data_IF_843561131797
#
_entry.id   IF_843561131797
#
_cell.length_a   1.000
_cell.length_b   1.000
_cell.length_c   1.000
_cell.angle_alpha   90.00
_cell.angle_beta   90.00
_cell.angle_gamma   90.00
#
_symmetry.space_group_name_H-M   'P 1'
#
loop_
_entity.id
_entity.type
_entity.pdbx_description
1 polymer ?
#
# COMPACT_ATOMS: atom_id res chain seq x y z
N UNK A 1 0.15 58.79 56.65
CA UNK A 1 -0.54 57.76 56.72
C UNK A 1 -0.42 56.76 56.03
N UNK A 2 0.31 55.53 55.63
CA UNK A 2 0.36 54.56 54.54
C UNK A 2 0.44 53.12 55.02
N UNK A 3 -0.77 52.73 55.16
CA UNK A 3 -0.54 51.71 55.59
C UNK A 3 -0.48 50.35 53.93
N UNK A 4 0.52 49.79 54.51
CA UNK A 4 1.10 48.94 53.64
C UNK A 4 0.37 47.30 53.85
N UNK A 5 -0.40 46.57 53.39
CA UNK A 5 -0.85 45.33 53.48
C UNK A 5 0.30 44.45 53.15
N UNK A 6 0.63 43.75 54.53
CA UNK A 6 1.53 42.50 54.57
C UNK A 6 0.84 41.53 53.57
N UNK A 7 1.29 41.08 52.37
CA UNK A 7 1.29 39.82 52.02
C UNK A 7 2.37 38.66 52.51
N UNK A 8 1.57 37.73 53.14
CA UNK A 8 2.05 36.40 53.91
C UNK A 8 3.08 35.94 52.98
N UNK A 9 4.47 36.02 53.11
CA UNK A 9 5.19 34.86 52.59
C UNK A 9 5.15 33.63 53.47
N UNK A 10 4.82 32.58 52.94
CA UNK A 10 4.63 31.33 53.29
C UNK A 10 6.10 30.68 52.85
N UNK A 11 6.76 30.31 53.88
CA UNK A 11 8.20 30.01 53.36
C UNK A 11 7.92 28.35 52.97
N UNK A 12 9.06 27.89 52.05
CA UNK A 12 8.68 26.76 51.18
C UNK A 12 8.24 25.73 51.67
N UNK A 13 9.08 25.87 53.15
CA UNK A 13 8.45 24.89 54.34
C UNK A 13 7.95 24.67 54.68
N UNK A 14 6.34 25.60 54.63
CA UNK A 14 5.42 25.40 55.12
C UNK A 14 4.48 24.91 54.19
N UNK A 15 4.96 24.98 52.62
CA UNK A 15 3.83 24.29 51.47
C UNK A 15 4.68 23.16 51.68
N UNK A 16 6.04 22.50 52.08
CA UNK A 16 5.62 20.95 52.09
C UNK A 16 4.82 20.08 52.89
N UNK A 17 4.56 20.71 54.00
CA UNK A 17 3.82 20.43 55.29
C UNK A 17 2.19 20.07 54.98
N UNK A 18 1.66 20.82 53.86
CA UNK A 18 0.66 20.72 53.37
C UNK A 18 0.08 20.07 52.30
N UNK A 19 1.23 19.71 51.03
CA UNK A 19 0.98 19.42 49.56
C UNK A 19 1.69 17.83 49.80
N UNK A 20 2.81 17.61 50.63
CA UNK A 20 3.85 16.59 50.13
C UNK A 20 4.91 16.71 48.85
N UNK A 21 4.79 17.57 48.32
CA UNK A 21 5.38 17.99 46.97
C UNK A 21 5.51 19.02 46.42
N UNK A 22 6.98 19.79 46.31
CA UNK A 22 7.50 20.93 45.68
C UNK A 22 7.62 21.38 44.89
N UNK A 23 6.84 20.44 43.96
CA UNK A 23 6.84 21.11 42.63
C UNK A 23 6.14 21.99 41.82
N UNK A 24 6.67 23.16 41.17
CA UNK A 24 5.10 23.62 40.33
C UNK A 24 4.04 23.13 39.85
N UNK A 25 2.96 23.72 40.56
CA UNK A 25 1.61 23.68 39.96
C UNK A 25 1.74 23.37 38.76
N UNK A 26 0.94 22.69 37.67
CA UNK A 26 0.75 22.64 36.04
C UNK A 26 -0.23 23.78 36.09
N UNK A 27 0.54 24.49 35.09
CA UNK A 27 0.05 26.25 34.47
C UNK A 27 -1.29 25.74 33.92
N UNK A 28 -2.10 26.28 34.52
CA UNK A 28 -3.63 26.26 33.70
C UNK A 28 -3.25 27.20 31.81
N UNK A 29 -2.61 25.71 31.26
CA UNK A 29 -1.90 26.05 29.62
C UNK A 29 -3.21 27.09 28.67
N UNK A 30 -2.79 27.05 27.55
CA UNK A 30 -3.47 27.86 26.76
C UNK A 30 -5.08 27.27 26.66
N UNK A 31 -6.05 27.60 26.40
CA UNK A 31 -7.32 27.74 26.78
C UNK A 31 -7.63 26.91 25.15
N UNK A 32 -8.39 25.83 25.14
CA UNK A 32 -8.84 24.92 24.00
C UNK A 32 -9.54 25.88 22.68
N UNK A 33 -9.52 25.45 21.47
CA UNK A 33 -9.86 26.41 20.34
C UNK A 33 -11.39 25.22 20.47
N UNK A 34 -11.24 24.68 20.30
CA UNK A 34 -12.23 23.49 20.45
C UNK A 34 -12.72 22.73 21.80
N UNK A 35 -14.36 22.59 21.97
CA UNK A 35 -14.77 21.94 23.13
C UNK A 35 -14.67 19.88 23.04
N UNK A 36 -14.86 19.75 23.96
CA UNK A 36 -14.66 17.84 24.12
C UNK A 36 -15.64 17.18 23.09
N UNK A 37 -17.22 17.92 22.72
CA UNK A 37 -18.10 17.73 22.16
C UNK A 37 -17.31 17.75 20.58
N UNK A 38 -17.10 18.72 19.94
CA UNK A 38 -16.29 18.90 18.55
C UNK A 38 -15.35 17.97 19.08
N UNK A 39 -14.62 17.36 19.15
CA UNK A 39 -13.26 16.53 19.53
C UNK A 39 -13.86 15.10 18.92
N UNK A 40 -15.07 15.34 19.75
CA UNK A 40 -15.98 13.66 19.84
C UNK A 40 -16.29 13.61 18.51
N UNK A 41 -17.06 14.68 17.81
CA UNK A 41 -17.63 15.25 16.19
C UNK A 41 -16.58 14.34 15.36
N UNK A 42 -15.50 15.26 15.66
CA UNK A 42 -14.16 15.23 14.66
C UNK A 42 -13.92 13.48 14.41
N UNK A 43 -13.92 12.98 15.82
CA UNK A 43 -13.71 11.27 15.85
C UNK A 43 -14.45 10.60 15.18
N UNK A 44 -15.67 10.82 15.44
CA UNK A 44 -17.05 9.63 14.92
C UNK A 44 -17.29 10.31 13.27
N UNK A 45 -16.90 11.28 12.72
CA UNK A 45 -16.94 11.93 11.32
C UNK A 45 -16.08 11.03 10.48
N UNK A 46 -14.40 10.96 11.30
CA UNK A 46 -13.61 10.18 10.71
C UNK A 46 -13.69 8.56 10.71
N UNK A 47 -13.86 8.12 12.04
CA UNK A 47 -14.63 6.48 12.06
C UNK A 47 -15.59 6.03 11.08
N UNK A 48 -16.46 6.95 10.60
CA UNK A 48 -17.56 7.18 9.47
C UNK A 48 -16.87 7.08 8.04
N UNK A 49 -16.07 8.03 7.99
CA UNK A 49 -15.40 8.67 6.02
C UNK A 49 -13.98 8.64 6.27
N UNK A 50 -12.96 7.15 6.50
CA UNK A 50 -12.05 7.57 6.42
C UNK A 50 -10.74 8.36 6.04
N UNK A 51 -11.05 8.43 4.91
CA UNK A 51 -10.81 9.22 3.54
C UNK A 51 -10.95 10.47 3.75
N UNK A 52 -11.34 11.50 4.81
CA UNK A 52 -12.04 12.77 4.36
C UNK A 52 -10.19 13.37 5.11
N UNK A 53 -10.17 14.71 4.21
CA UNK A 53 -8.69 15.08 4.66
C UNK A 53 -9.33 16.23 5.49
N UNK A 54 -8.02 16.56 6.26
CA UNK A 54 -8.31 17.55 7.51
C UNK A 54 -9.23 19.03 7.14
N UNK A 55 -8.86 19.23 5.73
CA UNK A 55 -9.48 20.18 5.14
C UNK A 55 -11.18 20.30 5.42
N UNK A 56 -11.70 18.94 4.60
CA UNK A 56 -13.03 18.49 4.48
C UNK A 56 -13.59 18.66 6.32
N UNK A 57 -12.99 17.99 7.28
CA UNK A 57 -13.01 17.69 8.53
C UNK A 57 -12.88 18.94 9.12
N UNK A 58 -12.81 19.94 8.85
CA UNK A 58 -12.44 21.17 9.19
C UNK A 58 -13.74 21.97 8.87
N UNK A 59 -14.12 21.91 7.50
CA UNK A 59 -15.23 22.57 6.89
C UNK A 59 -16.85 21.99 7.65
N UNK A 60 -16.67 20.73 7.68
CA UNK A 60 -17.92 20.29 8.22
C UNK A 60 -17.71 20.23 10.01
N UNK A 61 -16.70 20.40 10.76
CA UNK A 61 -16.99 21.03 11.74
C UNK A 61 -17.81 22.82 12.13
N UNK A 62 -16.72 23.56 11.18
CA UNK A 62 -17.04 24.89 10.91
C UNK A 62 -18.76 24.99 10.32
N UNK A 63 -19.37 24.10 9.38
CA UNK A 63 -20.91 23.97 9.37
C UNK A 63 -21.64 23.32 10.55
N UNK A 64 -20.98 22.36 10.97
CA UNK A 64 -21.68 22.02 12.26
C UNK A 64 -22.22 22.75 13.63
N UNK A 65 -21.13 23.53 13.69
CA UNK A 65 -21.25 24.08 15.13
C UNK A 65 -20.35 25.27 15.24
N UNK A 66 -20.27 26.10 13.91
CA UNK A 66 -19.45 27.53 13.89
C UNK A 66 -18.49 27.84 13.66
N UNK A 67 -17.61 26.69 14.57
CA UNK A 67 -16.16 26.98 15.19
C UNK A 67 -15.63 27.01 13.94
N UNK A 68 -14.84 27.91 14.08
CA UNK A 68 -13.30 28.24 13.12
C UNK A 68 -12.20 27.98 13.57
N UNK A 69 -11.50 26.30 13.09
CA UNK A 69 -10.34 26.08 13.73
C UNK A 69 -9.40 25.84 12.36
N UNK A 70 -7.75 25.60 12.79
CA UNK A 70 -7.20 25.80 11.58
C UNK A 70 -7.17 24.08 11.46
N UNK A 71 -6.88 23.47 10.00
CA UNK A 71 -6.52 22.45 9.49
C UNK A 71 -5.61 21.25 10.89
N UNK A 72 -4.19 22.06 10.90
CA UNK A 72 -3.47 21.64 12.25
C UNK A 72 -4.07 21.60 13.83
N UNK A 73 -5.65 22.53 14.13
CA UNK A 73 -5.57 21.80 14.68
C UNK A 73 -6.59 20.61 14.89
N UNK A 74 -7.58 20.33 13.96
CA UNK A 74 -7.76 19.35 13.71
C UNK A 74 -6.73 18.25 13.39
N UNK A 75 -5.86 18.30 12.81
CA UNK A 75 -5.17 17.05 13.34
C UNK A 75 -4.04 16.66 14.81
N UNK A 76 -3.97 17.91 15.13
CA UNK A 76 -3.93 17.29 17.04
C UNK A 76 -4.78 16.84 17.93
N UNK A 77 -6.25 17.46 17.39
CA UNK A 77 -7.06 16.54 17.69
C UNK A 77 -7.58 15.50 17.57
N UNK A 78 -6.99 14.81 16.33
CA UNK A 78 -7.07 13.32 15.77
C UNK A 78 -5.87 12.67 16.39
N UNK A 79 -4.48 13.23 16.74
CA UNK A 79 -3.24 12.71 17.07
C UNK A 79 -3.44 12.66 19.04
N UNK A 80 -4.35 13.09 19.45
CA UNK A 80 -4.45 13.37 20.50
C UNK A 80 -5.41 12.01 21.26
N UNK A 81 -5.80 11.34 20.19
CA UNK A 81 -6.80 10.32 20.26
C UNK A 81 -5.87 8.96 19.46
N UNK A 82 -4.53 8.70 18.91
CA UNK A 82 -4.17 8.49 18.32
C UNK A 82 -4.45 7.92 17.06
N UNK A 83 -5.38 8.78 16.53
CA UNK A 83 -5.31 8.79 15.12
C UNK A 83 -5.05 8.98 14.28
N UNK A 84 -4.00 8.42 13.09
CA UNK A 84 -2.75 9.43 12.43
C UNK A 84 -3.33 8.98 10.70
N UNK A 85 -2.95 10.14 10.12
CA UNK A 85 -2.98 9.94 8.67
C UNK A 85 -1.91 8.93 8.40
N UNK A 86 -1.97 7.76 7.89
CA UNK A 86 -1.83 6.65 7.04
C UNK A 86 -2.26 6.57 5.61
N UNK A 87 -1.09 6.27 4.74
CA UNK A 87 -1.16 5.64 3.24
C UNK A 87 -2.29 4.32 3.72
N UNK A 88 -3.19 3.77 3.14
CA UNK A 88 -4.23 2.75 2.86
C UNK A 88 -3.72 1.61 2.85
N UNK A 89 -3.64 0.88 3.30
CA UNK A 89 -3.17 -0.72 2.11
C UNK A 89 -4.01 -0.91 0.90
N UNK A 90 -3.29 -1.27 -0.20
CA UNK A 90 -3.72 -1.12 -1.21
C UNK A 90 -3.63 -2.72 -1.54
N UNK A 91 -4.69 -2.81 -1.35
CA UNK A 91 -4.93 -4.67 -2.08
C UNK A 91 -6.28 -5.02 -2.06
N UNK A 92 -6.77 -6.10 -2.68
CA UNK A 92 -7.75 -6.79 -3.36
C UNK A 92 -8.63 -7.40 -2.16
N UNK A 93 -9.87 -6.88 -1.38
CA UNK A 93 -10.36 -7.45 -0.47
C UNK A 93 -10.24 -9.45 -0.63
N UNK A 94 -9.83 -9.37 0.69
CA UNK A 94 -9.95 -10.79 0.87
C UNK A 94 -11.51 -11.59 0.96
N UNK A 95 -11.88 -12.53 0.73
CA UNK A 95 -13.22 -12.98 1.31
C UNK A 95 -12.46 -14.31 2.48
N UNK A 96 -13.09 -14.73 3.21
CA UNK A 96 -12.82 -16.18 3.74
C UNK A 96 -12.13 -17.32 2.97
N UNK A 97 -12.89 -17.32 1.94
CA UNK A 97 -11.96 -18.10 0.97
C UNK A 97 -10.73 -18.15 0.55
N UNK A 98 -10.39 -16.62 -0.32
CA UNK A 98 -9.29 -16.38 -0.52
C UNK A 98 -8.40 -16.22 1.00
N UNK A 99 -8.73 -15.95 1.86
CA UNK A 99 -8.39 -15.83 3.65
C UNK A 99 -7.60 -17.85 3.28
N UNK A 100 -8.00 -18.51 3.40
CA UNK A 100 -8.10 -20.22 3.16
C UNK A 100 -6.98 -20.37 2.61
N UNK A 101 -7.57 -20.52 1.17
CA UNK A 101 -6.73 -20.83 0.35
C UNK A 101 -5.34 -20.07 0.35
N UNK A 102 -5.51 -19.07 0.16
CA UNK A 102 -3.68 -18.13 0.87
C UNK A 102 -2.79 -19.19 1.65
N UNK A 103 -3.64 -19.19 3.07
CA UNK A 103 -3.04 -19.98 4.00
C UNK A 103 -2.80 -21.14 3.56
N UNK A 104 -3.22 -22.02 3.17
CA UNK A 104 -3.14 -23.45 2.78
C UNK A 104 -1.78 -23.49 1.71
N UNK A 105 -2.18 -22.59 0.65
CA UNK A 105 -0.62 -22.53 0.02
C UNK A 105 0.76 -22.29 0.77
N UNK A 106 0.35 -21.18 2.03
CA UNK A 106 1.67 -20.68 2.50
C UNK A 106 2.06 -21.93 3.18
N UNK A 107 1.43 -22.72 3.96
CA UNK A 107 1.71 -23.88 4.62
C UNK A 107 2.29 -25.04 3.92
N UNK A 108 1.67 -25.62 2.95
CA UNK A 108 2.73 -26.29 1.37
C UNK A 108 4.01 -25.80 1.65
N UNK A 109 4.33 -24.52 0.91
CA UNK A 109 5.75 -23.56 1.05
C UNK A 109 6.41 -23.32 2.13
N UNK A 110 6.03 -23.42 3.33
CA UNK A 110 6.76 -22.72 4.54
C UNK A 110 7.99 -23.33 4.48
N UNK A 111 8.11 -25.13 4.21
CA UNK A 111 9.48 -25.58 4.36
C UNK A 111 10.22 -25.89 3.52
N UNK A 112 9.60 -25.03 1.98
CA UNK A 112 10.61 -25.32 0.86
C UNK A 112 11.75 -24.58 1.03
N UNK A 113 12.94 -25.75 0.53
CA UNK A 113 14.46 -24.90 0.83
C UNK A 113 14.61 -24.14 -0.66
N UNK A 114 16.56 -22.99 -0.21
CA UNK A 114 16.89 -22.35 -1.33
C UNK A 114 16.66 -23.50 -2.99
N UNK A 115 16.80 -24.52 -2.62
CA UNK A 115 16.48 -25.31 -3.92
C UNK A 115 14.93 -24.99 -4.45
N UNK A 116 14.32 -25.50 -3.55
CA UNK A 116 12.77 -25.68 -4.34
C UNK A 116 12.53 -24.07 -5.20
N UNK A 117 12.60 -23.06 -4.02
CA UNK A 117 12.80 -22.26 -4.99
C UNK A 117 13.40 -21.31 -6.27
N UNK A 118 14.63 -22.23 -6.05
CA UNK A 118 15.62 -21.65 -7.40
C UNK A 118 15.09 -22.06 -8.57
N UNK A 119 14.16 -22.85 -8.77
CA UNK A 119 13.18 -23.69 -9.98
C UNK A 119 11.75 -22.90 -10.35
N UNK A 120 11.92 -21.70 -9.11
CA UNK A 120 10.20 -21.27 -9.23
C UNK A 120 10.64 -20.40 -10.62
N UNK A 121 9.90 -20.00 -11.53
CA UNK A 121 9.81 -18.30 -12.12
C UNK A 121 8.67 -17.95 -11.48
N UNK A 122 9.11 -16.37 -11.10
CA UNK A 122 8.05 -15.32 -10.86
C UNK A 122 7.78 -14.83 -12.29
N UNK A 123 6.47 -14.75 -12.42
CA UNK A 123 5.92 -13.62 -13.76
C UNK A 123 4.94 -12.85 -13.44
N UNK A 124 4.57 -12.14 -13.98
CA UNK A 124 3.60 -10.80 -13.43
C UNK A 124 3.76 -9.74 -14.86
N UNK A 125 2.19 -9.04 -14.68
CA UNK A 125 2.51 -7.94 -16.15
C UNK A 125 1.94 -6.59 -14.95
N UNK A 126 3.26 -5.75 -15.15
CA UNK A 126 2.44 -4.86 -14.45
C UNK A 126 2.72 -3.19 -15.77
N UNK A 127 1.69 -2.33 -15.39
CA UNK A 127 1.41 -1.32 -15.95
C UNK A 127 2.10 0.24 -15.12
N UNK A 128 2.85 0.57 -16.26
CA UNK A 128 3.21 2.28 -16.15
C UNK A 128 3.29 3.00 -17.21
N UNK A 129 2.61 3.99 -16.04
CA UNK A 129 1.81 5.24 -16.72
C UNK A 129 2.68 6.38 -16.86
N UNK A 130 2.68 7.19 -17.59
CA UNK A 130 3.03 8.83 -18.02
C UNK A 130 3.39 9.57 -16.90
N UNK A 131 1.30 9.36 -16.46
CA UNK A 131 0.76 10.26 -15.60
C UNK A 131 0.69 9.58 -14.60
N UNK A 132 0.77 9.27 -13.89
CA UNK A 132 0.86 8.21 -12.43
C UNK A 132 -0.74 8.90 -11.92
N UNK A 133 -1.13 8.24 -11.05
CA UNK A 133 -2.32 8.79 -10.46
C UNK A 133 -2.34 9.28 -9.48
N UNK A 134 -1.97 11.14 -9.59
CA UNK A 134 -1.16 11.59 -7.97
C UNK A 134 -1.62 11.33 -7.06
N UNK A 135 -3.20 10.92 -7.08
CA UNK A 135 -4.21 10.90 -5.69
C UNK A 135 -3.32 10.03 -4.54
N UNK A 136 -2.91 10.61 -3.89
CA UNK A 136 -2.38 10.45 -2.47
C UNK A 136 -3.17 10.42 -1.40
N UNK A 137 -4.06 8.93 -1.77
CA UNK A 137 -5.27 9.04 -0.48
C UNK A 137 -4.44 8.46 0.60
N UNK A 138 -4.67 9.45 1.86
CA UNK A 138 -4.64 9.33 3.48
C UNK A 138 -5.78 8.83 3.95
N UNK A 139 -6.05 7.54 4.98
CA UNK A 139 -6.69 7.14 5.83
C UNK A 139 -6.40 7.66 7.30
N UNK A 140 -7.43 7.95 8.05
CA UNK A 140 -7.03 8.21 9.75
C UNK A 140 -7.35 6.97 10.14
N UNK A 141 -6.32 6.66 10.59
CA UNK A 141 -6.42 5.09 11.47
C UNK A 141 -5.42 5.32 12.63
N UNK A 142 -5.89 4.51 13.66
CA UNK A 142 -4.92 3.99 14.88
C UNK A 142 -4.09 2.80 14.57
N UNK A 143 -2.99 3.07 15.37
CA UNK A 143 -1.48 2.55 15.13
C UNK A 143 -2.06 1.34 15.64
N UNK A 144 -1.03 0.40 14.40
CA UNK A 144 -1.62 -1.29 14.44
C UNK A 144 -2.76 -1.90 13.85
N UNK A 145 -3.46 -1.00 13.45
CA UNK A 145 -4.44 -1.12 12.49
C UNK A 145 -4.71 -1.44 11.14
N UNK A 146 -3.21 -1.96 10.77
CA UNK A 146 -2.65 -1.71 9.23
C UNK A 146 -3.32 -2.67 8.62
N UNK A 147 -3.57 -4.18 8.81
CA UNK A 147 -4.60 -4.87 7.81
C UNK A 147 -6.18 -4.79 8.49
N UNK A 148 -6.83 -4.13 8.50
CA UNK A 148 -8.38 -3.85 9.11
C UNK A 148 -9.20 -3.91 7.53
N UNK A 149 -9.78 -4.72 7.25
CA UNK A 149 -10.39 -4.49 5.83
C UNK A 149 -10.84 -3.32 5.47
N UNK A 150 -11.51 -2.58 6.21
CA UNK A 150 -12.02 -1.10 6.16
C UNK A 150 -11.13 -0.52 5.69
N UNK A 151 -9.66 -0.27 5.84
CA UNK A 151 -8.47 0.18 5.47
C UNK A 151 -8.03 0.25 4.54
N UNK A 152 -8.70 -0.91 3.58
CA UNK A 152 -7.97 -1.63 2.36
C UNK A 152 -8.67 -0.66 1.51
N UNK A 153 -7.69 -0.14 0.42
CA UNK A 153 -8.29 0.57 -0.82
C UNK A 153 -7.97 -0.77 -1.66
N UNK A 154 -8.85 -0.68 -3.03
CA UNK A 154 -8.98 -1.61 -3.98
C UNK A 154 -8.11 -0.79 -4.64
N UNK A 155 -7.15 -0.90 -5.51
CA UNK A 155 -6.39 -0.51 -7.22
C UNK A 155 -7.07 -1.35 -8.57
N UNK A 156 -8.19 -0.60 -8.61
CA UNK A 156 -8.75 -0.89 -9.68
C UNK A 156 -8.19 -0.27 -11.26
N UNK A 157 -6.95 -0.76 -11.42
CA UNK A 157 -5.98 -0.33 -12.33
C UNK A 157 -6.28 -0.26 -14.10
N UNK A 158 -8.11 0.29 -14.22
CA UNK A 158 -8.18 0.27 -15.96
C UNK A 158 -8.44 1.89 -15.63
N UNK A 159 -7.84 2.27 -16.79
CA UNK A 159 -8.52 3.82 -17.56
C UNK A 159 -7.38 4.92 -18.19
N UNK A 160 -6.03 4.83 -17.62
CA UNK A 160 -5.24 5.50 -18.27
C UNK A 160 -4.02 5.18 -19.16
N UNK A 161 -3.91 6.48 -20.02
CA UNK A 161 -2.60 5.87 -20.94
C UNK A 161 -1.29 4.95 -20.45
N UNK A 162 -0.95 3.90 -20.77
CA UNK A 162 0.71 3.51 -20.22
C UNK A 162 0.69 2.20 -21.00
N UNK A 163 1.65 1.55 -20.74
CA UNK A 163 2.52 0.95 -20.94
C UNK A 163 2.12 -0.63 -20.59
N UNK A 164 1.95 -1.68 -20.95
CA UNK A 164 2.01 -2.68 -19.90
C UNK A 164 3.47 -3.49 -20.02
N UNK A 165 3.69 -4.33 -19.21
CA UNK A 165 4.84 -4.66 -19.07
C UNK A 165 5.08 -5.94 -18.42
N UNK A 166 5.55 -7.11 -19.29
CA UNK A 166 5.70 -8.22 -18.92
C UNK A 166 6.86 -8.49 -18.11
N UNK A 167 7.53 -9.28 -16.86
CA UNK A 167 8.77 -9.50 -16.62
C UNK A 167 8.65 -10.65 -15.92
N UNK A 168 10.07 -11.44 -15.86
CA UNK A 168 9.87 -12.76 -14.85
C UNK A 168 11.39 -12.80 -14.15
N UNK A 169 11.22 -13.27 -13.03
CA UNK A 169 12.43 -13.27 -12.11
C UNK A 169 12.46 -15.07 -11.55
N UNK A 170 13.67 -15.05 -11.36
CA UNK A 170 14.04 -16.53 -10.14
C UNK A 170 15.08 -15.92 -9.46
N UNK A 171 15.61 -17.12 -8.66
CA UNK A 171 16.63 -16.71 -7.83
C UNK A 171 18.10 -16.26 -8.69
N UNK A 172 18.53 -16.95 -9.57
CA UNK A 172 19.32 -16.96 -10.06
C UNK A 172 19.50 -15.88 -11.70
N UNK A 173 18.37 -15.34 -12.07
CA UNK A 173 17.92 -14.24 -13.07
C UNK A 173 16.84 -13.87 -12.78
N UNK A 174 16.74 -13.16 -14.63
CA UNK A 174 15.51 -12.28 -15.00
C UNK A 174 15.69 -12.42 -16.61
N UNK A 175 14.34 -12.53 -16.73
CA UNK A 175 14.25 -12.16 -17.95
C UNK A 175 14.15 -11.07 -18.62
N UNK A 176 14.23 -11.04 -19.96
CA UNK A 176 14.45 -9.33 -20.25
C UNK A 176 12.53 -8.99 -20.50
N UNK A 177 12.99 -7.07 -19.84
CA UNK A 177 11.25 -7.27 -19.67
C UNK A 177 10.31 -6.79 -21.27
N UNK A 178 9.30 -7.30 -21.31
CA UNK A 178 8.42 -7.10 -22.52
C UNK A 178 7.65 -6.06 -22.67
N UNK A 179 7.83 -5.50 -23.58
CA UNK A 179 6.77 -4.55 -23.43
C UNK A 179 5.26 -4.87 -24.37
N UNK A 180 4.01 -5.36 -23.82
CA UNK A 180 2.97 -5.51 -24.65
C UNK A 180 2.40 -4.31 -25.07
N UNK A 181 2.57 -4.77 -26.50
CA UNK A 181 1.79 -3.16 -27.23
C UNK A 181 0.54 -4.32 -27.89
N UNK A 182 -0.28 -2.80 -28.70
CA UNK A 182 -1.64 -2.97 -28.85
C UNK A 182 -2.64 -3.59 -28.61
N UNK A 183 -3.26 -2.99 -27.20
CA UNK A 183 -3.98 -3.31 -26.60
C UNK A 183 -4.31 -4.62 -25.85
N UNK A 184 -5.02 -4.86 -25.01
CA UNK A 184 -5.35 -6.02 -23.88
C UNK A 184 -4.35 -7.48 -24.53
N UNK A 185 -3.66 -7.64 -23.53
CA UNK A 185 -3.27 -9.44 -23.39
C UNK A 185 -4.38 -10.36 -23.71
N UNK A 186 -4.70 -11.29 -24.74
CA UNK A 186 -5.33 -12.26 -25.06
C UNK A 186 -4.21 -13.36 -25.07
N UNK A 187 -5.39 -14.34 -24.47
CA UNK A 187 -4.39 -15.99 -24.78
C UNK A 187 -3.41 -16.38 -25.32
N UNK A 188 -4.08 -16.28 -26.53
CA UNK A 188 -3.14 -16.26 -27.73
C UNK A 188 -2.04 -15.34 -28.34
N UNK A 189 -2.44 -13.84 -27.71
CA UNK A 189 -1.06 -13.24 -27.88
C UNK A 189 0.02 -13.80 -26.24
N UNK A 190 -0.68 -13.76 -24.80
CA UNK A 190 0.13 -14.20 -24.27
C UNK A 190 0.75 -16.05 -24.69
N UNK A 191 0.64 -16.93 -25.43
CA UNK A 191 1.00 -17.77 -26.19
C UNK A 191 2.34 -17.37 -26.58
N UNK A 192 1.96 -16.36 -27.76
CA UNK A 192 2.80 -16.50 -28.55
C UNK A 192 4.10 -14.91 -28.58
N UNK A 193 3.81 -14.07 -27.88
CA UNK A 193 4.59 -12.98 -27.82
C UNK A 193 5.50 -12.99 -26.05
N UNK A 194 4.42 -14.18 -25.23
CA UNK A 194 4.99 -14.07 -23.69
C UNK A 194 5.94 -15.40 -23.71
N UNK A 195 4.97 -16.73 -23.28
CA UNK A 195 5.75 -18.10 -23.54
C UNK A 195 6.47 -18.52 -24.02
N UNK A 196 6.10 -18.65 -25.66
CA UNK A 196 7.04 -18.97 -26.40
C UNK A 196 8.20 -18.33 -26.56
N UNK A 197 8.42 -17.07 -26.97
CA UNK A 197 9.59 -16.77 -26.97
C UNK A 197 10.67 -16.17 -26.08
N UNK A 198 9.84 -16.09 -24.33
CA UNK A 198 10.81 -15.83 -23.31
C UNK A 198 10.52 -16.99 -22.34
N UNK A 199 9.29 -17.85 -21.94
CA UNK A 199 9.34 -18.48 -20.91
C UNK A 199 9.93 -20.06 -21.27
N UNK A 200 9.52 -20.50 -22.33
CA UNK A 200 10.13 -21.84 -22.93
C UNK A 200 11.48 -21.18 -23.54
N UNK A 201 12.35 -20.50 -23.84
CA UNK A 201 13.60 -20.57 -23.83
C UNK A 201 14.67 -20.61 -22.40
N UNK A 202 13.35 -19.73 -21.62
CA UNK A 202 14.19 -19.56 -19.90
C UNK A 202 14.16 -20.82 -19.25
N UNK A 203 12.94 -21.40 -19.75
CA UNK A 203 12.54 -23.12 -18.72
C UNK A 203 13.74 -23.98 -19.21
N UNK A 204 14.07 -23.61 -20.73
CA UNK A 204 15.28 -24.81 -20.97
C UNK A 204 16.29 -24.46 -20.36
N UNK A 205 16.70 -23.54 -20.18
CA UNK A 205 17.86 -23.21 -19.15
C UNK A 205 17.66 -23.70 -17.80
N UNK A 206 16.51 -23.72 -17.15
CA UNK A 206 16.99 -24.02 -16.09
C UNK A 206 16.38 -25.54 -15.68
N UNK A 207 16.02 -26.32 -16.92
CA UNK A 207 15.87 -27.58 -16.66
C UNK A 207 14.85 -28.25 -16.41
N UNK A 208 14.36 -29.75 -16.39
CA UNK A 208 13.30 -30.38 -16.24
C UNK A 208 12.55 -30.06 -15.01
N UNK A 209 13.33 -29.21 -13.63
CA UNK A 209 12.70 -29.06 -12.50
C UNK A 209 11.88 -27.36 -12.78
N UNK A 210 12.11 -26.94 -13.64
CA UNK A 210 11.32 -25.55 -13.95
C UNK A 210 9.82 -25.51 -13.60
N UNK A 211 9.46 -24.79 -12.70
CA UNK A 211 8.48 -24.62 -12.64
C UNK A 211 7.79 -22.90 -12.62
N UNK A 212 6.81 -22.29 -13.69
CA UNK A 212 6.42 -20.91 -13.95
C UNK A 212 5.33 -20.70 -12.66
N UNK A 213 5.19 -19.96 -12.84
CA UNK A 213 4.34 -19.03 -11.87
C UNK A 213 3.73 -17.69 -12.39
N UNK A 214 2.76 -18.01 -12.69
CA UNK A 214 2.00 -16.69 -12.63
C UNK A 214 0.64 -16.70 -11.76
N UNK A 215 -0.45 -15.83 -13.02
CA UNK A 215 -1.84 -15.34 -11.68
C UNK A 215 -3.04 -16.54 -12.40
N UNK A 216 -3.91 -16.15 -11.69
CA UNK A 216 -5.16 -16.67 -12.26
C UNK A 216 -5.58 -15.77 -13.48
N UNK A 217 -5.19 -15.09 -13.96
CA UNK A 217 -5.74 -14.11 -15.14
C UNK A 217 -6.95 -14.83 -15.93
N UNK A 218 -7.84 -14.26 -16.96
CA UNK A 218 -8.53 -15.50 -17.71
C UNK A 218 -7.32 -15.97 -18.89
N UNK A 219 -6.56 -14.95 -19.45
CA UNK A 219 -5.51 -15.42 -20.70
C UNK A 219 -4.54 -16.33 -20.51
N UNK A 220 -4.20 -16.42 -18.73
CA UNK A 220 -3.04 -17.57 -18.54
C UNK A 220 -4.07 -18.72 -18.30
N UNK A 221 -5.43 -18.95 -17.90
CA UNK A 221 -6.38 -20.01 -17.62
C UNK A 221 -6.94 -20.44 -18.80
N UNK A 222 -6.78 -19.87 -19.90
CA UNK A 222 -7.62 -20.40 -21.12
C UNK A 222 -7.11 -21.93 -21.76
N UNK A 223 -7.70 -22.44 -22.55
CA UNK A 223 -7.24 -24.16 -22.62
C UNK A 223 -6.36 -23.88 -23.67
N UNK A 224 -6.27 -23.10 -24.38
CA UNK A 224 -5.14 -23.03 -25.26
C UNK A 224 -3.83 -22.64 -24.80
N UNK A 225 -3.70 -22.13 -23.55
CA UNK A 225 -2.33 -21.96 -22.94
C UNK A 225 -2.06 -23.20 -22.21
N UNK A 226 -3.04 -23.83 -22.18
CA UNK A 226 -3.29 -25.05 -20.89
C UNK A 226 -2.63 -26.35 -21.61
N UNK A 227 -3.24 -26.22 -23.19
CA UNK A 227 -2.15 -26.97 -24.01
C UNK A 227 -1.43 -27.29 -24.73
N UNK A 228 -0.43 -25.68 -24.39
CA UNK A 228 0.91 -25.20 -24.96
C UNK A 228 1.82 -25.60 -23.67
N UNK A 229 0.95 -25.71 -22.40
CA UNK A 229 2.04 -26.14 -21.13
C UNK A 229 2.03 -27.85 -21.72
N UNK A 230 1.34 -28.20 -22.14
CA UNK A 230 1.19 -30.13 -21.24
C UNK A 230 2.22 -30.25 -22.81
N UNK A 231 1.74 -29.54 -24.11
CA UNK A 231 2.87 -29.58 -25.35
C UNK A 231 4.27 -29.17 -25.22
N UNK A 232 4.82 -28.93 -24.54
CA UNK A 232 6.23 -27.66 -23.59
C UNK A 232 6.38 -28.61 -22.27
N UNK A 233 5.95 -29.35 -21.69
CA UNK A 233 5.96 -29.82 -20.47
C UNK A 233 6.39 -28.71 -19.54
N UNK A 234 5.62 -27.81 -19.68
CA UNK A 234 5.87 -26.83 -18.40
C UNK A 234 5.15 -26.87 -17.20
N UNK A 235 5.78 -27.45 -16.34
CA UNK A 235 4.80 -27.40 -15.15
C UNK A 235 4.46 -25.84 -14.70
N UNK A 236 3.17 -25.47 -13.96
CA UNK A 236 3.07 -24.45 -13.66
C UNK A 236 2.35 -24.45 -12.09
N UNK A 237 3.54 -23.85 -11.25
CA UNK A 237 2.42 -23.65 -9.85
C UNK A 237 1.33 -23.53 -9.49
N UNK A 238 0.59 -23.94 -8.77
CA UNK A 238 -0.70 -23.81 -8.62
C UNK A 238 -0.99 -22.01 -7.45
N UNK A 239 -1.42 -21.57 -7.73
CA UNK A 239 -1.71 -20.11 -7.17
C UNK A 239 -2.95 -19.46 -6.53
N UNK A 240 -2.66 -18.89 -5.32
CA UNK A 240 -3.84 -18.42 -4.93
C UNK A 240 -4.43 -16.96 -5.52
N UNK A 241 -5.47 -16.81 -5.64
CA UNK A 241 -6.79 -15.61 -6.24
C UNK A 241 -6.03 -14.42 -5.40
N UNK A 242 -5.65 -13.48 -5.84
CA UNK A 242 -5.89 -12.22 -4.59
C UNK A 242 -4.32 -11.78 -4.08
N UNK A 243 -3.19 -12.50 -4.51
CA UNK A 243 -2.01 -13.01 -4.11
C UNK A 243 -1.26 -12.22 -4.42
N UNK A 244 -0.84 -10.79 -4.82
CA UNK A 244 0.32 -9.88 -5.29
C UNK A 244 1.75 -10.14 -4.22
N UNK A 245 0.89 -10.30 -2.98
CA UNK A 245 1.98 -9.92 -2.00
C UNK A 245 2.58 -11.28 -2.08
N UNK A 246 2.50 -12.33 -2.01
CA UNK A 246 2.92 -13.17 -2.23
C UNK A 246 4.10 -13.50 -3.39
N UNK A 247 4.00 -12.98 -4.87
CA UNK A 247 4.75 -12.83 -5.92
C UNK A 247 5.73 -12.06 -5.93
N UNK A 248 7.24 -12.54 -5.45
CA UNK A 248 8.12 -11.48 -5.18
C UNK A 248 8.35 -10.06 -6.40
N UNK A 249 8.22 -10.36 -7.49
CA UNK A 249 8.43 -9.65 -8.77
C UNK A 249 7.64 -8.10 -8.60
N UNK A 250 6.33 -7.94 -7.58
CA UNK A 250 5.96 -7.00 -7.05
C UNK A 250 6.93 -6.25 -6.68
N UNK A 251 8.21 -6.61 -5.53
CA UNK A 251 8.75 -5.58 -5.41
C UNK A 251 9.79 -5.00 -6.39
N UNK A 252 10.07 -5.53 -7.08
CA UNK A 252 10.99 -5.48 -8.13
C UNK A 252 10.46 -4.20 -9.49
N UNK A 253 8.59 -4.30 -9.28
CA UNK A 253 7.54 -3.86 -9.95
C UNK A 253 7.82 -1.94 -9.18
N UNK A 254 7.97 -2.16 -7.88
CA UNK A 254 7.53 -1.24 -7.19
C UNK A 254 8.87 -0.11 -7.31
N UNK A 255 9.98 -0.93 -7.02
CA UNK A 255 11.22 -0.28 -7.11
C UNK A 255 11.72 0.23 -8.33
N UNK A 256 11.35 -0.74 -9.65
CA UNK A 256 11.78 0.21 -11.51
C UNK A 256 10.65 1.12 -11.32
N UNK A 257 9.14 1.37 -10.85
CA UNK A 257 8.22 2.31 -10.86
C UNK A 257 8.84 3.52 -9.99
N UNK A 258 9.51 3.54 -9.14
CA UNK A 258 10.39 4.91 -8.27
C UNK A 258 11.60 5.23 -8.92
N UNK A 259 12.59 4.32 -9.92
CA UNK A 259 13.40 4.84 -10.77
C UNK A 259 12.86 4.97 -12.02
N UNK A 260 11.81 5.13 -12.70
CA UNK A 260 11.20 5.41 -13.65
C UNK A 260 10.86 6.98 -13.03
N UNK A 261 9.75 7.19 -12.18
CA UNK A 261 9.49 8.18 -11.26
C UNK A 261 10.58 9.08 -10.96
N UNK A 262 11.55 8.93 -11.24
CA UNK A 262 13.23 9.64 -10.32
C UNK A 262 13.75 9.80 -11.95
N UNK A 263 13.46 9.70 -12.80
CA UNK A 263 14.29 10.57 -13.96
C UNK A 263 14.54 11.88 -14.26
N UNK A 264 14.86 12.45 -14.68
CA UNK A 264 15.21 14.21 -15.28
C UNK A 264 15.66 14.07 -16.40
N UNK A 265 14.86 14.71 -17.21
CA UNK A 265 13.25 14.93 -17.22
C UNK A 265 12.58 13.74 -17.11
N UNK A 266 11.73 13.90 -16.58
CA UNK A 266 10.45 12.67 -16.14
C UNK A 266 9.93 12.18 -17.39
N UNK A 267 9.75 11.05 -17.56
CA UNK A 267 9.20 10.17 -19.07
C UNK A 267 7.28 11.26 -18.92
N UNK A 268 7.28 11.94 -20.13
CA UNK A 268 6.68 12.80 -20.87
C UNK A 268 5.48 12.14 -22.21
N UNK A 269 6.12 11.02 -22.56
CA UNK A 269 5.33 10.37 -23.85
C UNK A 269 5.62 8.72 -23.47
N UNK A 270 4.63 7.94 -24.24
CA UNK A 270 4.95 6.37 -24.10
C UNK A 270 5.74 6.15 -24.77
N UNK A 271 6.67 6.84 -25.84
CA UNK A 271 7.89 6.25 -26.23
C UNK A 271 8.98 6.42 -25.19
N UNK A 272 9.18 7.88 -24.43
CA UNK A 272 10.08 7.72 -23.85
C UNK A 272 10.24 6.65 -22.59
N UNK A 273 8.46 6.25 -22.00
CA UNK A 273 8.82 5.37 -21.00
C UNK A 273 8.77 4.07 -21.55
N UNK A 274 8.93 3.47 -22.88
CA UNK A 274 9.09 2.21 -23.39
C UNK A 274 11.02 2.61 -23.39
N UNK A 275 11.63 3.80 -24.12
CA UNK A 275 13.06 3.47 -23.94
C UNK A 275 13.83 3.62 -22.58
N UNK A 276 13.13 3.33 -21.84
CA UNK A 276 13.45 3.62 -20.16
C UNK A 276 13.57 2.45 -19.71
N UNK A 277 12.79 1.16 -20.39
CA UNK A 277 12.65 -0.26 -20.00
C UNK A 277 13.33 -1.05 -20.27
N UNK A 278 14.55 -0.53 -21.54
CA UNK A 278 15.63 -1.32 -21.69
C UNK A 278 17.01 -1.34 -21.25
#
# INVERSE_FOLDING_TARGET
>A
MSTMSQRSHLTDSEAWRVVGSAGPRPGQGRRRATTPNEDRYLVLMVRRHQNMNATLLQQHLRSATGTTVSTQTVRNRLHAVGLYPRRPMVCVRLTSRHCRDRREWATEHVNWRKIEWSNVHFSDESRFSVHPDKRRIFIWRDRGSRNNPAFVHESVRFGGGGVLVYGGISIDGRTDLYIIRDGPLTARRYRNEILRPIVVPYAAVIGDDFILMDDNCRPHRANLVEDFFSEEGIVRMEWTTCSPDMNPIEYVWVSLGKQVAGRQPPPQTLQELQATSC
#
